data_IF_485918174181
#
_entry.id   IF_485918174181
#
_cell.length_a   1.000
_cell.length_b   1.000
_cell.length_c   1.000
_cell.angle_alpha   90.00
_cell.angle_beta   90.00
_cell.angle_gamma   90.00
#
_symmetry.space_group_name_H-M   'P 1'
#
loop_
_entity.id
_entity.type
_entity.pdbx_description
1 polymer ?
#
# COMPACT_ATOMS: atom_id res chain seq x y z
N UNK A 1 -53.12 -74.12 -17.65
CA UNK A 1 -51.91 -73.10 -17.67
C UNK A 1 -52.19 -72.40 -19.01
N UNK A 2 -52.68 -71.36 -18.65
CA UNK A 2 -53.42 -69.87 -19.41
C UNK A 2 -52.36 -69.37 -20.04
N UNK A 3 -52.29 -68.95 -21.42
CA UNK A 3 -52.01 -67.81 -21.89
C UNK A 3 -52.18 -66.36 -21.90
N UNK A 4 -51.25 -65.39 -21.58
CA UNK A 4 -51.29 -64.25 -21.55
C UNK A 4 -51.83 -63.41 -22.76
N UNK A 5 -53.20 -62.15 -22.32
CA UNK A 5 -53.77 -61.56 -22.97
C UNK A 5 -52.93 -60.51 -23.11
N UNK A 6 -53.25 -60.22 -25.13
CA UNK A 6 -52.93 -59.33 -25.65
C UNK A 6 -53.50 -57.89 -25.22
N UNK A 7 -53.31 -56.81 -24.87
CA UNK A 7 -53.42 -55.57 -24.48
C UNK A 7 -53.44 -54.69 -25.80
N UNK A 8 -54.29 -53.84 -26.71
CA UNK A 8 -54.51 -53.25 -27.41
C UNK A 8 -54.24 -51.95 -26.87
N UNK A 9 -53.24 -51.22 -28.26
CA UNK A 9 -52.76 -49.68 -27.61
C UNK A 9 -54.21 -48.99 -27.56
N UNK A 10 -54.26 -48.05 -26.61
CA UNK A 10 -55.41 -46.91 -26.23
C UNK A 10 -55.03 -45.56 -27.29
N UNK A 11 -56.51 -44.77 -28.16
CA UNK A 11 -55.74 -43.73 -29.16
C UNK A 11 -55.21 -42.49 -28.16
N UNK A 12 -55.03 -42.42 -26.91
CA UNK A 12 -54.73 -41.55 -25.67
C UNK A 12 -53.37 -41.05 -25.93
N UNK A 13 -52.61 -41.79 -26.80
CA UNK A 13 -50.91 -41.72 -26.39
C UNK A 13 -50.40 -40.67 -27.74
N UNK A 14 -51.07 -40.58 -28.77
CA UNK A 14 -51.07 -39.74 -30.00
C UNK A 14 -51.15 -38.12 -29.72
N UNK A 15 -52.14 -37.70 -28.28
CA UNK A 15 -52.55 -36.17 -28.23
C UNK A 15 -51.69 -36.01 -27.85
N UNK A 16 -50.31 -36.34 -26.76
CA UNK A 16 -49.59 -35.83 -25.83
C UNK A 16 -48.39 -35.50 -26.48
N UNK A 17 -47.93 -36.34 -27.51
CA UNK A 17 -46.77 -36.51 -28.60
C UNK A 17 -46.52 -34.65 -29.61
N UNK A 18 -48.36 -34.32 -29.73
CA UNK A 18 -48.10 -32.86 -30.62
C UNK A 18 -48.10 -31.60 -29.87
N UNK A 19 -48.41 -31.59 -28.39
CA UNK A 19 -48.62 -30.90 -27.36
C UNK A 19 -46.72 -30.68 -26.81
N UNK A 20 -45.67 -31.48 -27.10
CA UNK A 20 -44.82 -31.50 -26.34
C UNK A 20 -43.97 -30.67 -27.77
N UNK A 21 -43.94 -30.75 -28.75
CA UNK A 21 -43.13 -30.21 -29.76
C UNK A 21 -43.74 -28.74 -29.95
N UNK A 22 -44.61 -27.98 -29.51
CA UNK A 22 -44.82 -26.57 -29.35
C UNK A 22 -44.54 -25.93 -28.01
N UNK A 23 -43.96 -26.93 -26.92
CA UNK A 23 -43.82 -26.37 -25.37
C UNK A 23 -41.82 -25.45 -25.91
N UNK A 24 -41.30 -26.67 -27.12
CA UNK A 24 -39.67 -26.42 -27.08
C UNK A 24 -39.15 -25.15 -27.69
N UNK A 25 -40.48 -24.50 -28.51
CA UNK A 25 -40.21 -23.29 -29.54
C UNK A 25 -40.66 -21.89 -29.15
N UNK A 26 -40.79 -21.94 -27.66
CA UNK A 26 -41.05 -20.63 -26.91
C UNK A 26 -39.87 -20.71 -26.06
N UNK A 27 -39.10 -21.15 -25.99
CA UNK A 27 -37.61 -21.04 -24.93
C UNK A 27 -36.31 -20.72 -25.14
N UNK A 28 -36.43 -20.63 -26.87
CA UNK A 28 -35.12 -20.16 -27.39
C UNK A 28 -34.98 -18.63 -27.58
N UNK A 29 -35.90 -17.99 -27.15
CA UNK A 29 -36.18 -16.50 -28.00
C UNK A 29 -35.59 -15.73 -26.39
N UNK A 30 -35.40 -16.00 -25.21
CA UNK A 30 -35.12 -15.07 -23.93
C UNK A 30 -33.64 -15.76 -23.18
N UNK A 31 -32.99 -15.97 -24.12
CA UNK A 31 -31.32 -16.11 -23.54
C UNK A 31 -30.64 -15.20 -24.25
N UNK A 32 -31.09 -13.75 -24.47
CA UNK A 32 -30.29 -12.93 -25.25
C UNK A 32 -29.99 -11.53 -24.48
N UNK A 33 -30.22 -11.19 -23.35
CA UNK A 33 -30.22 -10.89 -22.51
C UNK A 33 -29.64 -10.77 -21.19
N UNK A 34 -28.36 -11.90 -21.25
CA UNK A 34 -27.31 -11.77 -19.85
C UNK A 34 -26.82 -10.53 -20.04
N UNK A 35 -27.02 -9.78 -18.82
CA UNK A 35 -26.29 -8.55 -18.95
C UNK A 35 -25.07 -8.80 -18.96
N UNK A 36 -24.34 -7.80 -19.83
CA UNK A 36 -23.18 -7.61 -20.00
C UNK A 36 -22.14 -7.95 -19.01
N UNK A 37 -21.41 -8.93 -18.94
CA UNK A 37 -20.59 -8.79 -17.52
C UNK A 37 -19.98 -7.93 -16.46
N UNK A 38 -20.60 -6.98 -15.86
CA UNK A 38 -20.19 -6.21 -15.08
C UNK A 38 -18.90 -5.66 -14.99
N UNK A 39 -18.08 -4.69 -15.93
CA UNK A 39 -16.91 -4.62 -15.23
C UNK A 39 -16.47 -4.21 -13.74
N UNK A 40 -15.64 -5.08 -13.34
CA UNK A 40 -15.59 -5.43 -11.87
C UNK A 40 -15.35 -4.22 -11.12
N UNK A 41 -16.04 -3.55 -9.94
CA UNK A 41 -15.97 -2.51 -9.20
C UNK A 41 -14.20 -2.50 -9.31
N UNK A 42 -13.93 -1.30 -9.24
CA UNK A 42 -12.36 -0.78 -8.60
C UNK A 42 -12.37 -0.81 -7.22
N UNK A 43 -10.64 -1.25 -7.53
CA UNK A 43 -10.35 -2.13 -6.08
C UNK A 43 -9.28 -0.83 -5.68
N UNK A 44 -9.27 -0.09 -4.45
CA UNK A 44 -8.83 1.17 -3.38
C UNK A 44 -7.92 0.16 -2.33
N UNK A 45 -6.28 0.40 -2.79
CA UNK A 45 -6.03 0.23 -1.34
C UNK A 45 -5.54 1.40 -0.51
N UNK A 46 -5.73 1.16 0.04
CA UNK A 46 -5.31 2.48 1.19
C UNK A 46 -4.20 2.08 2.28
N UNK A 47 -2.78 2.88 2.03
CA UNK A 47 -1.46 2.62 2.56
C UNK A 47 -1.30 3.83 3.60
N UNK A 48 -0.83 3.33 4.69
CA UNK A 48 -0.83 4.85 5.22
C UNK A 48 0.94 4.31 5.78
N UNK A 49 1.84 5.63 5.27
CA UNK A 49 3.19 5.36 5.64
C UNK A 49 3.80 5.81 7.29
N UNK A 50 5.10 5.68 7.45
CA UNK A 50 6.16 6.36 8.06
C UNK A 50 5.61 5.55 9.99
N UNK A 51 5.15 4.17 9.76
CA UNK A 51 4.93 3.58 11.30
C UNK A 51 6.08 3.37 11.90
N UNK A 52 6.11 3.43 13.22
CA UNK A 52 8.00 3.89 13.62
C UNK A 52 8.89 5.01 13.66
N UNK A 53 8.04 6.22 13.14
CA UNK A 53 8.92 7.14 13.44
C UNK A 53 8.67 7.98 14.58
N UNK A 54 7.20 8.28 15.01
CA UNK A 54 7.09 8.64 16.25
C UNK A 54 5.67 7.97 17.09
N UNK A 55 5.90 7.89 17.74
CA UNK A 55 4.69 7.38 19.11
C UNK A 55 3.16 8.28 18.59
N UNK A 56 3.13 9.16 18.49
CA UNK A 56 1.97 10.02 18.04
C UNK A 56 1.91 9.38 16.33
N UNK A 57 2.71 8.77 15.48
CA UNK A 57 2.36 8.46 14.06
C UNK A 57 1.98 6.90 14.30
N UNK A 58 2.55 6.24 15.39
CA UNK A 58 2.29 4.64 15.57
C UNK A 58 0.48 4.46 16.01
N UNK A 59 0.44 5.31 17.23
CA UNK A 59 -1.02 5.65 17.60
C UNK A 59 -2.10 5.84 16.26
N UNK A 60 -2.00 7.07 15.13
CA UNK A 60 -2.90 7.40 14.51
C UNK A 60 -2.82 6.11 13.46
N UNK A 61 -1.63 5.78 13.25
CA UNK A 61 -1.58 4.31 12.03
C UNK A 61 -2.70 3.59 12.88
N UNK A 62 -2.28 2.95 14.09
CA UNK A 62 -3.15 2.01 14.56
C UNK A 62 -4.69 2.51 14.63
N UNK A 63 -5.07 3.75 14.87
CA UNK A 63 -6.25 4.43 14.92
C UNK A 63 -7.00 4.19 13.58
N UNK A 64 -6.32 4.80 12.58
CA UNK A 64 -6.83 4.37 11.20
C UNK A 64 -6.98 3.39 10.33
N UNK A 65 -6.35 2.11 11.03
CA UNK A 65 -6.66 0.64 10.84
C UNK A 65 -7.67 0.22 11.79
N UNK A 66 -7.85 0.23 12.95
CA UNK A 66 -8.54 -0.35 13.68
C UNK A 66 -10.65 0.40 14.11
N UNK A 67 -10.53 1.97 13.52
CA UNK A 67 -11.63 2.41 13.35
C UNK A 67 -11.84 3.47 11.77
N UNK A 68 -10.79 3.21 11.22
CA UNK A 68 -10.83 3.78 9.66
C UNK A 68 -10.94 2.63 8.69
N UNK A 69 -10.35 2.95 7.24
CA UNK A 69 -10.47 2.54 6.62
C UNK A 69 -8.88 1.71 5.62
N UNK A 70 -7.79 2.10 6.44
CA UNK A 70 -6.03 2.00 6.52
C UNK A 70 -6.31 -0.05 6.21
N UNK A 71 -5.63 -0.20 5.66
CA UNK A 71 -5.19 -1.60 5.40
C UNK A 71 -3.88 -2.28 5.33
N UNK A 72 -3.20 -1.09 4.71
CA UNK A 72 -1.63 -1.32 4.77
C UNK A 72 -0.74 0.15 5.43
N UNK A 73 0.72 -0.58 6.05
CA UNK A 73 1.38 0.10 7.14
C UNK A 73 2.34 0.16 6.52
N UNK A 74 3.82 1.25 6.12
CA UNK A 74 5.14 0.98 5.72
C UNK A 74 5.34 1.36 7.07
N UNK A 75 6.47 0.15 7.90
CA UNK A 75 7.66 0.62 8.89
C UNK A 75 8.73 0.79 8.76
N UNK A 76 9.45 1.88 9.35
CA UNK A 76 10.17 2.20 9.43
C UNK A 76 11.37 1.48 10.83
N UNK A 77 12.38 0.63 9.75
CA UNK A 77 13.18 0.10 11.00
C UNK A 77 14.19 0.88 11.65
N UNK A 78 14.57 2.04 11.00
CA UNK A 78 15.56 3.16 11.57
C UNK A 78 15.35 4.09 12.81
N UNK A 79 13.62 4.08 12.38
CA UNK A 79 13.26 4.89 13.62
C UNK A 79 13.43 4.58 14.90
N UNK A 80 13.54 5.78 15.95
CA UNK A 80 13.33 5.46 17.46
C UNK A 80 11.81 4.81 17.65
N UNK A 81 11.11 4.69 17.45
CA UNK A 81 10.32 4.20 17.87
C UNK A 81 9.38 2.66 17.30
N UNK A 82 10.22 2.24 16.45
CA UNK A 82 10.41 0.75 15.98
C UNK A 82 10.12 -0.27 16.68
N UNK A 83 10.69 -0.56 17.56
CA UNK A 83 10.14 -1.81 18.52
C UNK A 83 9.04 -1.24 19.31
N UNK A 84 7.77 -0.29 19.70
CA UNK A 84 6.74 -0.31 19.66
C UNK A 84 5.98 -0.28 18.19
N UNK A 85 6.54 -0.32 17.00
CA UNK A 85 5.41 -0.69 15.78
C UNK A 85 5.44 -2.14 15.78
N UNK A 86 6.67 -2.68 15.99
CA UNK A 86 6.62 -4.15 15.91
C UNK A 86 5.53 -4.48 17.13
N UNK A 87 5.53 -4.16 18.56
CA UNK A 87 4.98 -4.59 19.35
C UNK A 87 3.29 -4.73 18.34
N UNK A 88 2.75 -3.39 18.30
CA UNK A 88 1.69 -2.73 17.72
C UNK A 88 1.08 -3.54 16.41
N UNK A 89 2.27 -4.40 15.35
CA UNK A 89 2.00 -5.02 14.62
C UNK A 89 1.46 -6.54 14.89
N UNK A 90 2.05 -6.92 15.90
CA UNK A 90 1.96 -8.41 16.79
C UNK A 90 0.52 -8.14 17.09
N UNK A 91 -0.01 -7.24 17.76
CA UNK A 91 -1.28 -7.06 18.63
C UNK A 91 -2.72 -7.11 17.10
N UNK A 92 -1.67 -6.26 16.38
CA UNK A 92 -3.53 -6.53 15.15
C UNK A 92 -2.29 -7.29 13.51
N UNK A 93 -2.47 -8.25 13.67
CA UNK A 93 -2.13 -9.43 12.72
C UNK A 93 -2.80 -9.38 11.27
N UNK A 94 -4.36 -8.63 11.58
CA UNK A 94 -5.12 -7.99 9.86
C UNK A 94 -4.71 -7.15 9.33
N UNK A 95 -3.63 -6.72 10.18
CA UNK A 95 -3.06 -4.90 9.08
C UNK A 95 -1.47 -5.79 8.28
N UNK A 96 -1.94 -5.45 6.95
CA UNK A 96 -1.04 -5.41 6.18
C UNK A 96 0.23 -4.65 6.44
N UNK A 97 1.47 -5.08 6.61
CA UNK A 97 2.51 -4.75 6.68
C UNK A 97 3.69 -4.32 5.79
N UNK A 98 4.35 -3.44 5.11
CA UNK A 98 5.47 -3.09 3.99
C UNK A 98 6.59 -2.57 5.02
N UNK A 99 7.81 -3.06 4.37
CA UNK A 99 8.89 -2.25 4.40
C UNK A 99 8.94 -1.21 4.41
N UNK A 100 9.27 0.19 5.15
CA UNK A 100 9.52 1.18 4.45
C UNK A 100 11.12 1.42 4.67
N UNK A 101 12.11 1.54 3.44
CA UNK A 101 13.52 1.46 3.49
C UNK A 101 13.86 2.52 3.42
N UNK A 102 14.42 3.32 4.53
CA UNK A 102 14.90 4.49 4.82
C UNK A 102 16.18 5.14 4.76
N UNK A 103 17.20 6.17 4.19
CA UNK A 103 18.30 6.28 3.91
C UNK A 103 18.30 7.75 3.67
N UNK A 104 17.21 8.70 4.41
CA UNK A 104 17.01 9.98 4.65
C UNK A 104 16.55 10.69 5.91
N UNK A 105 16.69 11.48 6.53
CA UNK A 105 15.41 12.31 8.12
C UNK A 105 15.75 13.46 7.63
N UNK A 106 14.40 13.79 7.31
CA UNK A 106 14.29 14.90 7.24
C UNK A 106 13.90 16.11 8.33
N UNK A 107 13.45 15.19 9.68
CA UNK A 107 13.19 16.17 10.71
C UNK A 107 13.98 16.67 11.26
N UNK A 108 14.01 18.13 12.27
CA UNK A 108 14.61 18.97 12.91
C UNK A 108 15.36 18.84 13.65
N UNK A 109 14.21 18.36 14.44
CA UNK A 109 14.71 17.79 16.22
C UNK A 109 14.71 16.71 16.32
N UNK A 110 14.43 15.57 15.54
CA UNK A 110 14.66 13.99 15.70
C UNK A 110 15.29 13.77 14.29
N UNK A 111 16.50 12.95 14.45
CA UNK A 111 17.28 12.09 14.28
C UNK A 111 17.62 10.85 14.11
N UNK A 112 17.44 9.92 12.87
CA UNK A 112 18.04 8.75 12.58
C UNK A 112 19.30 8.39 12.07
N UNK A 113 19.80 7.10 12.27
CA UNK A 113 21.14 6.82 12.18
C UNK A 113 20.95 5.50 11.49
N UNK A 114 21.73 5.39 10.74
CA UNK A 114 21.75 3.83 9.67
C UNK A 114 21.81 2.60 10.72
N UNK A 115 21.17 1.31 10.69
CA UNK A 115 21.41 0.64 11.30
C UNK A 115 23.24 -0.21 11.19
N UNK A 116 23.77 0.31 9.85
CA UNK A 116 25.13 0.01 9.10
C UNK A 116 25.75 1.10 9.44
N UNK A 117 27.29 0.56 9.38
CA UNK A 117 28.33 1.79 8.78
C UNK A 117 28.38 2.36 7.36
N UNK A 118 27.47 3.26 6.93
CA UNK A 118 27.95 3.86 5.61
C UNK A 118 27.48 5.41 5.87
N UNK A 119 29.15 5.94 5.81
CA UNK A 119 29.58 7.21 6.08
C UNK A 119 29.01 8.00 4.78
N UNK A 120 28.84 7.03 3.37
CA UNK A 120 28.73 8.24 2.83
C UNK A 120 26.96 8.72 2.61
N UNK A 121 26.15 8.08 3.10
CA UNK A 121 24.90 8.47 3.63
C UNK A 121 24.07 9.21 4.75
N UNK A 122 25.66 10.04 5.45
CA UNK A 122 25.29 10.63 6.51
C UNK A 122 26.23 11.62 6.68
N UNK A 123 25.83 12.65 7.44
CA UNK A 123 25.88 14.20 7.26
C UNK A 123 28.14 13.81 8.52
N UNK A 124 28.39 14.97 8.50
CA UNK A 124 29.62 15.07 9.50
C UNK A 124 28.79 14.26 11.56
N UNK A 125 27.69 14.32 11.92
CA UNK A 125 27.28 13.66 13.30
C UNK A 125 26.46 12.54 13.02
N UNK A 126 26.91 11.55 11.69
CA UNK A 126 26.26 10.02 11.50
C UNK A 126 25.02 10.23 11.46
N UNK A 127 24.19 10.98 11.16
CA UNK A 127 22.68 11.21 11.01
C UNK A 127 22.71 10.98 9.32
N UNK A 128 21.28 10.14 8.92
CA UNK A 128 21.06 10.25 7.82
C UNK A 128 21.06 11.55 7.11
N UNK A 129 21.14 12.32 5.71
CA UNK A 129 20.97 13.15 5.09
C UNK A 129 19.29 13.34 4.89
N UNK A 130 18.86 14.76 5.10
CA UNK A 130 17.39 14.87 5.02
C UNK A 130 16.70 15.17 3.84
N UNK A 131 17.76 15.03 2.84
CA UNK A 131 17.09 15.20 1.86
C UNK A 131 17.29 14.06 0.43
N UNK A 132 16.19 13.55 -0.04
CA UNK A 132 17.10 12.82 -1.41
C UNK A 132 17.67 13.47 -2.41
N UNK A 133 17.08 14.47 -2.67
CA UNK A 133 17.58 15.28 -3.96
C UNK A 133 17.45 17.02 -3.41
N UNK A 134 18.12 17.42 -4.47
CA UNK A 134 18.55 19.03 -3.59
C UNK A 134 17.12 19.82 -3.45
N UNK A 135 17.54 20.25 -2.35
CA UNK A 135 16.62 21.00 -1.88
C UNK A 135 17.36 22.89 -0.82
N UNK A 136 16.42 23.70 -1.65
CA UNK A 136 17.04 24.81 -1.42
C UNK A 136 16.75 25.53 0.76
N UNK A 137 16.36 24.80 0.66
CA UNK A 137 15.63 24.82 2.56
C UNK A 137 17.19 23.97 3.47
N UNK A 138 18.03 23.05 2.69
CA UNK A 138 18.80 22.16 2.71
C UNK A 138 19.78 22.19 2.49
N UNK A 139 20.58 23.23 1.68
CA UNK A 139 21.47 23.48 0.60
C UNK A 139 22.88 22.16 1.03
N UNK A 140 23.04 21.61 -0.04
CA UNK A 140 24.42 20.56 0.15
C UNK A 140 23.67 19.33 1.51
N UNK A 141 22.60 19.31 1.60
CA UNK A 141 22.02 17.69 2.84
C UNK A 141 21.67 17.17 2.15
N UNK A 142 21.40 16.81 0.66
CA UNK A 142 20.70 15.59 0.21
C UNK A 142 21.91 14.25 -0.33
N UNK A 143 21.04 13.22 -0.37
CA UNK A 143 22.04 11.97 -0.64
C UNK A 143 22.33 12.07 -2.36
N UNK A 144 22.00 12.97 -3.07
CA UNK A 144 22.16 12.98 -4.52
C UNK A 144 23.16 14.60 -4.74
N UNK A 145 23.20 14.97 -3.97
CA UNK A 145 24.23 16.64 -4.04
C UNK A 145 25.77 15.79 -3.25
N UNK A 146 25.83 14.70 -2.74
CA UNK A 146 27.08 14.15 -2.08
C UNK A 146 27.72 12.96 -2.56
N UNK A 147 28.55 12.56 -2.19
CA UNK A 147 29.29 11.29 -2.87
C UNK A 147 28.65 9.58 -2.49
N UNK A 148 27.72 9.68 -2.83
CA UNK A 148 27.29 8.20 -2.32
C UNK A 148 27.26 6.83 -2.92
N UNK A 149 27.40 5.74 -2.00
CA UNK A 149 28.24 4.55 -2.54
C UNK A 149 26.99 3.65 -2.14
N UNK A 150 27.10 2.73 -3.58
CA UNK A 150 26.02 1.75 -3.91
C UNK A 150 26.01 0.62 -3.24
N UNK A 151 27.27 0.30 -2.35
CA UNK A 151 27.79 -0.53 -1.72
C UNK A 151 27.30 -0.44 -0.57
N UNK A 152 26.69 0.54 0.44
CA UNK A 152 26.50 1.47 0.99
C UNK A 152 24.84 1.06 0.91
N UNK A 153 24.66 1.99 0.34
CA UNK A 153 23.00 1.58 -0.31
C UNK A 153 22.43 0.26 0.51
N UNK A 154 23.31 -0.73 -0.33
CA UNK A 154 23.24 -2.07 -0.30
C UNK A 154 22.88 -2.84 0.90
N UNK A 155 24.42 -2.43 1.78
CA UNK A 155 24.22 -3.08 3.07
C UNK A 155 23.40 -2.67 4.19
N UNK A 156 23.14 -1.38 3.97
CA UNK A 156 22.19 -0.41 5.01
C UNK A 156 20.54 -1.32 4.35
N UNK A 157 20.28 -1.44 3.20
CA UNK A 157 18.92 -1.93 3.03
C UNK A 157 18.96 -3.46 3.21
N UNK A 158 19.98 -4.35 3.06
CA UNK A 158 19.81 -5.60 3.78
C UNK A 158 19.84 -5.55 5.56
N UNK A 159 20.22 -4.56 6.04
CA UNK A 159 20.00 -4.91 7.46
C UNK A 159 19.03 -4.27 7.61
N UNK A 160 18.01 -3.54 7.43
CA UNK A 160 16.57 -2.83 7.23
C UNK A 160 15.96 -3.69 6.82
N UNK A 161 16.17 -4.99 6.01
CA UNK A 161 15.28 -5.97 5.20
C UNK A 161 15.05 -7.03 6.66
N UNK A 162 16.35 -7.88 6.98
CA UNK A 162 16.88 -8.56 7.46
C UNK A 162 16.04 -8.53 8.88
N UNK A 163 15.77 -7.11 9.54
CA UNK A 163 15.64 -6.95 10.76
C UNK A 163 14.03 -6.63 10.62
N UNK A 164 13.65 -5.89 10.03
CA UNK A 164 11.90 -6.37 9.87
C UNK A 164 11.55 -7.82 9.13
N UNK A 165 11.78 -9.00 8.62
CA UNK A 165 11.84 -10.20 8.16
C UNK A 165 11.56 -10.87 9.93
N UNK A 166 13.04 -10.66 10.64
CA UNK A 166 12.77 -11.27 11.99
C UNK A 166 11.77 -10.64 12.86
N UNK A 167 11.13 -9.36 13.03
CA UNK A 167 10.70 -9.03 13.79
C UNK A 167 8.78 -8.77 13.70
N UNK A 168 8.93 -9.03 12.52
CA UNK A 168 7.78 -8.98 11.74
C UNK A 168 6.88 -9.92 10.71
N UNK A 169 6.01 -10.37 11.55
CA UNK A 169 5.47 -11.97 10.89
C UNK A 169 4.86 -11.59 9.40
N UNK A 170 3.91 -10.44 9.52
CA UNK A 170 3.05 -10.23 8.30
C UNK A 170 3.65 -9.63 7.23
N UNK A 171 5.03 -9.64 7.56
CA UNK A 171 5.41 -8.39 6.47
C UNK A 171 5.61 -9.37 4.58
N UNK A 172 4.56 -8.01 3.92
CA UNK A 172 4.25 -8.57 2.52
C UNK A 172 5.11 -8.02 1.61
N UNK A 173 5.79 -7.11 1.88
CA UNK A 173 6.00 -6.25 0.50
C UNK A 173 7.28 -4.94 1.40
N UNK A 174 7.79 -4.24 -0.06
CA UNK A 174 9.10 -3.16 0.78
C UNK A 174 8.35 -2.27 -0.34
N UNK A 175 8.86 -1.03 0.30
CA UNK A 175 8.66 0.31 -0.40
C UNK A 175 9.76 0.92 -0.09
N UNK A 176 9.55 2.62 -0.72
CA UNK A 176 10.79 3.71 -0.30
C UNK A 176 10.48 4.85 0.31
N UNK A 177 11.13 4.92 1.45
CA UNK A 177 10.85 6.34 2.27
C UNK A 177 11.29 7.66 1.59
N UNK A 178 10.35 8.72 0.81
CA UNK A 178 11.29 9.99 0.05
C UNK A 178 11.46 9.40 -1.23
N UNK A 179 11.44 7.87 -1.79
CA UNK A 179 11.81 7.83 -2.81
C UNK A 179 13.24 6.95 -3.00
N UNK A 180 14.05 6.52 -1.65
CA UNK A 180 14.78 5.98 -1.61
C UNK A 180 15.26 4.54 -2.15
N UNK A 181 14.55 3.83 -2.73
CA UNK A 181 14.38 2.89 -3.64
C UNK A 181 14.29 3.09 -5.08
N UNK A 182 14.51 4.26 -5.92
CA UNK A 182 14.39 4.49 -7.09
C UNK A 182 15.13 6.07 -7.28
N UNK A 183 15.76 6.24 -6.81
CA UNK A 183 16.32 7.92 -7.05
C UNK A 183 17.13 7.69 -7.90
N UNK A 184 17.80 6.72 -8.40
CA UNK A 184 18.79 6.05 -9.28
C UNK A 184 18.60 4.60 -10.55
N UNK A 185 18.63 4.95 -11.19
CA UNK A 185 18.62 3.84 -12.07
C UNK A 185 19.38 2.08 -11.23
N UNK A 186 20.66 2.26 -10.93
CA UNK A 186 21.39 1.63 -10.10
C UNK A 186 20.86 1.29 -8.76
N UNK A 187 19.88 2.33 -8.06
CA UNK A 187 19.76 1.62 -7.09
C UNK A 187 18.41 1.14 -7.34
N UNK A 188 17.67 1.49 -8.19
CA UNK A 188 16.43 0.68 -9.12
C UNK A 188 17.00 -1.23 -9.18
N UNK A 189 17.66 -0.70 -9.86
CA UNK A 189 18.31 -2.60 -10.00
C UNK A 189 18.88 -3.31 -9.08
N UNK A 190 19.53 -2.81 -8.03
CA UNK A 190 19.42 -3.24 -6.76
C UNK A 190 18.49 -3.35 -5.48
N UNK A 191 17.46 -2.55 -5.78
CA UNK A 191 16.36 -2.91 -5.14
C UNK A 191 15.49 -4.54 -5.43
N UNK A 192 15.61 -4.56 -6.88
CA UNK A 192 14.55 -5.68 -7.36
C UNK A 192 15.85 -6.69 -7.19
N UNK A 193 16.89 -7.01 -7.42
CA UNK A 193 17.76 -7.63 -7.12
C UNK A 193 17.78 -8.03 -5.34
N UNK A 194 17.43 -7.18 -4.81
CA UNK A 194 16.89 -7.35 -3.29
C UNK A 194 15.75 -7.90 -3.08
N UNK A 195 14.62 -7.45 -3.41
CA UNK A 195 12.73 -7.95 -4.14
C UNK A 195 13.60 -9.51 -3.94
N UNK A 196 13.78 -9.88 -5.47
CA UNK A 196 14.09 -11.21 -5.11
C UNK A 196 14.85 -12.13 -4.90
N UNK A 197 16.29 -11.82 -3.90
CA UNK A 197 16.73 -12.65 -3.27
C UNK A 197 16.12 -12.59 -1.79
N UNK A 198 15.14 -11.54 -1.12
CA UNK A 198 14.87 -11.73 0.05
C UNK A 198 13.06 -12.39 -0.31
N UNK A 199 12.82 -12.30 -1.30
CA UNK A 199 11.12 -12.52 -1.94
C UNK A 199 10.25 -11.96 -0.71
N UNK A 200 10.59 -10.93 -1.62
CA UNK A 200 10.06 -9.55 -1.21
C UNK A 200 9.53 -8.55 -1.71
N UNK A 201 8.26 -8.30 -2.51
CA UNK A 201 8.55 -7.65 -3.87
C UNK A 201 8.34 -6.09 -3.07
N UNK A 202 9.30 -5.29 -4.44
CA UNK A 202 9.13 -4.07 -4.24
C UNK A 202 7.93 -3.57 -4.89
N UNK A 203 6.94 -2.56 -4.07
CA UNK A 203 5.51 -2.58 -5.15
C UNK A 203 5.63 -0.53 -5.79
N UNK A 204 6.24 0.37 -5.34
CA UNK A 204 6.34 1.78 -5.50
C UNK A 204 6.64 2.11 -6.46
N UNK A 205 6.85 1.05 -7.77
CA UNK A 205 7.50 1.12 -8.80
C UNK A 205 6.73 0.61 -10.17
N UNK A 206 7.07 1.56 -11.32
CA UNK A 206 6.41 1.31 -12.58
C UNK A 206 6.69 -0.18 -13.19
N UNK A 207 7.90 -0.74 -12.48
CA UNK A 207 8.85 -2.42 -12.99
C UNK A 207 7.84 -2.92 -12.00
N UNK A 208 7.14 -3.05 -11.07
CA UNK A 208 6.51 -3.86 -10.08
C UNK A 208 5.92 -4.93 -10.57
N UNK A 209 5.61 -6.04 -9.57
CA UNK A 209 4.80 -7.27 -10.39
C UNK A 209 3.02 -6.75 -10.78
N UNK A 210 2.84 -7.14 -11.84
CA UNK A 210 1.12 -6.61 -12.24
C UNK A 210 0.36 -6.73 -11.09
N UNK A 211 0.31 -7.11 -10.19
CA UNK A 211 -0.40 -7.08 -9.10
C UNK A 211 -0.39 -6.24 -7.82
N UNK A 212 0.80 -5.51 -8.16
CA UNK A 212 1.26 -4.73 -6.96
C UNK A 212 2.06 -3.70 -8.22
N UNK A 213 1.13 -3.03 -9.32
CA UNK A 213 0.59 -1.95 -9.86
C UNK A 213 -0.73 -0.98 -9.53
N UNK A 214 -0.34 -0.38 -9.14
CA UNK A 214 -1.89 1.10 -8.66
C UNK A 214 -1.62 2.29 -9.87
N UNK A 215 -2.75 2.87 -9.74
CA UNK A 215 -3.08 4.32 -10.10
C UNK A 215 -2.78 5.23 -8.83
N UNK A 216 -2.00 5.77 -8.47
CA UNK A 216 -2.13 6.71 -7.58
C UNK A 216 -3.06 7.50 -7.50
N UNK A 217 -3.75 8.12 -6.74
CA UNK A 217 -4.73 9.14 -5.97
C UNK A 217 -4.50 9.75 -4.94
N UNK A 218 -4.87 11.07 -4.87
CA UNK A 218 -4.66 11.95 -3.99
C UNK A 218 -6.06 12.80 -3.69
N UNK A 219 -5.80 13.36 -2.64
CA UNK A 219 -7.13 14.68 -2.26
C UNK A 219 -7.32 15.35 -3.82
N UNK A 220 -8.79 15.34 -3.95
CA UNK A 220 -9.08 16.31 -5.15
C UNK A 220 -9.73 17.74 -4.89
N UNK A 221 -9.00 18.48 -4.16
CA UNK A 221 -9.31 19.45 -4.03
C UNK A 221 -8.59 20.20 -2.17
N UNK A 222 -8.93 20.94 -1.81
CA UNK A 222 -8.41 21.02 -0.88
C UNK A 222 -7.88 20.31 0.65
N UNK A 223 -7.09 20.16 1.38
CA UNK A 223 -6.62 19.31 2.33
C UNK A 223 -5.79 19.79 3.70
N UNK A 224 -6.09 20.99 4.17
CA UNK A 224 -5.27 21.18 5.02
C UNK A 224 -6.23 21.34 6.25
N UNK A 225 -7.69 20.97 6.47
CA UNK A 225 -8.61 20.31 7.58
C UNK A 225 -8.92 19.02 7.16
N UNK A 226 -9.30 18.20 8.20
CA UNK A 226 -10.01 17.04 8.61
C UNK A 226 -11.37 17.12 7.54
N UNK A 227 -12.00 17.70 7.32
CA UNK A 227 -13.22 17.84 6.81
C UNK A 227 -12.86 18.45 5.11
N UNK A 228 -11.87 19.16 5.17
CA UNK A 228 -11.17 19.52 3.44
C UNK A 228 -11.01 17.95 2.65
N UNK A 229 -10.03 17.46 4.12
CA UNK A 229 -9.66 15.89 3.80
C UNK A 229 -10.66 15.49 3.02
N UNK A 230 -11.57 15.30 3.76
CA UNK A 230 -13.12 13.99 3.67
C UNK A 230 -13.44 14.03 2.33
N UNK A 231 -14.08 15.27 2.43
CA UNK A 231 -14.67 15.87 1.35
C UNK A 231 -14.12 16.13 0.03
N UNK A 232 -12.38 16.08 0.20
CA UNK A 232 -11.79 15.64 -1.47
C UNK A 232 -11.42 14.32 -1.78
N UNK A 233 -11.24 13.79 -0.38
CA UNK A 233 -10.83 12.10 -0.67
C UNK A 233 -12.28 11.66 -1.37
N UNK A 234 -13.92 11.74 -0.66
CA UNK A 234 -14.81 11.73 -1.43
C UNK A 234 -15.06 11.97 -3.11
N UNK A 235 -14.40 12.94 -3.63
CA UNK A 235 -14.41 13.51 -4.70
C UNK A 235 -13.48 12.34 -5.37
N UNK A 236 -12.52 12.01 -5.01
CA UNK A 236 -11.28 11.04 -5.47
C UNK A 236 -12.24 9.88 -5.93
N UNK A 237 -12.46 9.46 -4.82
CA UNK A 237 -13.22 8.28 -5.15
C UNK A 237 -14.79 8.11 -6.05
N UNK A 238 -15.47 9.18 -6.31
CA UNK A 238 -16.48 9.40 -7.24
C UNK A 238 -15.08 9.29 -8.97
N UNK A 239 -14.29 9.48 -8.94
CA UNK A 239 -13.33 9.51 -10.13
C UNK A 239 -12.99 7.70 -10.76
N UNK A 240 -13.09 6.87 -9.83
CA UNK A 240 -12.42 5.54 -10.09
C UNK A 240 -13.07 4.96 -11.41
N UNK A 241 -12.46 4.43 -11.56
CA UNK A 241 -12.90 3.82 -13.02
C UNK A 241 -13.08 2.07 -12.64
N UNK A 242 -14.25 1.63 -12.75
CA UNK A 242 -14.47 0.14 -13.05
C UNK A 242 -13.45 -0.53 -13.35
N UNK A 243 -12.58 -1.91 -12.60
CA UNK A 243 -11.77 -2.48 -13.35
C UNK A 243 -9.98 -1.79 -13.35
N UNK A 244 -10.29 -1.04 -12.91
CA UNK A 244 -8.94 -0.23 -12.65
C UNK A 244 -8.38 -0.57 -10.93
N UNK A 245 -7.02 -0.61 -10.54
CA UNK A 245 -6.48 -0.52 -9.16
C UNK A 245 -5.87 0.49 -8.55
N UNK A 246 -6.20 1.32 -7.59
CA UNK A 246 -6.13 2.40 -7.02
C UNK A 246 -5.09 2.33 -6.15
N UNK A 247 -4.14 3.30 -5.80
CA UNK A 247 -3.69 3.23 -4.23
C UNK A 247 -3.84 4.75 -3.89
N UNK A 248 -4.37 4.62 -2.37
CA UNK A 248 -4.16 6.33 -1.96
C UNK A 248 -3.65 6.48 -0.41
N UNK A 249 -2.39 7.31 -0.25
CA UNK A 249 -1.19 7.22 0.39
C UNK A 249 -1.37 8.09 1.22
N UNK A 250 -1.64 7.83 2.48
CA UNK A 250 -1.37 9.02 3.70
C UNK A 250 -0.17 8.53 4.80
N UNK A 251 0.03 9.98 5.95
CA UNK A 251 0.59 9.91 6.61
C UNK A 251 0.15 10.46 7.89
N UNK A 252 -0.44 9.66 8.90
CA UNK A 252 -1.21 10.00 9.69
C UNK A 252 -0.52 10.56 10.97
N UNK A 253 -0.47 11.16 11.55
CA UNK A 253 -0.15 12.07 13.13
C UNK A 253 -1.49 12.41 13.68
N UNK A 254 -1.26 12.19 15.07
CA UNK A 254 -2.03 12.76 16.52
C UNK A 254 -1.21 14.23 16.33
N UNK A 255 -1.79 15.24 16.31
CA UNK A 255 -1.84 16.50 17.06
C UNK A 255 -1.72 16.58 18.26
N UNK A 256 -0.74 16.71 18.50
CA UNK A 256 0.15 16.09 20.97
C UNK A 256 1.37 16.74 20.31
N UNK A 257 1.77 16.89 21.53
CA UNK A 257 3.10 17.42 21.87
C UNK A 257 4.03 17.37 21.63
N UNK A 258 4.34 15.13 21.21
CA UNK A 258 5.07 15.29 20.61
C UNK A 258 5.44 15.60 19.10
N UNK A 259 3.92 15.43 18.26
CA UNK A 259 4.34 16.44 16.40
C UNK A 259 4.63 17.97 16.83
N UNK A 260 4.14 18.15 17.76
CA UNK A 260 4.39 20.15 17.75
C UNK A 260 6.47 20.35 18.21
N UNK A 261 6.76 19.28 18.64
CA UNK A 261 8.31 19.70 19.14
C UNK A 261 9.10 18.54 17.91
N UNK A 262 8.89 17.89 17.00
CA UNK A 262 9.68 17.59 15.32
C UNK A 262 10.31 18.32 14.70
N UNK A 263 9.56 19.36 14.61
CA UNK A 263 9.78 21.12 13.73
C UNK A 263 9.87 22.33 14.71
N UNK A 264 11.00 22.78 14.84
CA UNK A 264 10.80 24.50 15.40
C UNK A 264 10.14 25.24 14.89
N UNK A 265 10.20 25.47 13.38
CA UNK A 265 8.90 26.11 12.70
C UNK A 265 8.15 25.37 11.86
N UNK A 266 6.65 26.06 11.82
CA UNK A 266 5.80 25.10 11.38
C UNK A 266 5.31 24.34 11.45
N UNK A 267 5.57 23.77 12.76
CA UNK A 267 4.93 22.48 13.16
C UNK A 267 3.77 22.47 12.88
N UNK A 268 2.67 23.41 13.29
CA UNK A 268 1.52 23.50 12.89
C UNK A 268 0.69 22.96 11.43
N UNK A 269 1.60 23.37 10.67
CA UNK A 269 1.71 22.53 9.04
C UNK A 269 1.98 20.99 9.25
N UNK A 270 2.78 20.82 9.55
CA UNK A 270 3.10 19.26 9.86
C UNK A 270 1.99 18.65 10.40
N UNK A 271 1.75 18.97 11.36
CA UNK A 271 0.27 18.65 12.21
C UNK A 271 -0.89 18.64 11.23
N UNK A 272 -1.47 19.34 11.08
CA UNK A 272 -2.32 19.75 9.82
C UNK A 272 -2.74 18.67 9.08
N UNK A 273 -1.13 18.95 8.32
CA UNK A 273 -1.63 17.74 7.14
C UNK A 273 -1.01 16.35 7.31
N UNK A 274 -0.92 15.86 8.53
CA UNK A 274 -1.07 14.38 8.92
C UNK A 274 -2.28 14.34 9.84
N UNK A 275 -3.05 15.10 9.88
CA UNK A 275 -4.14 14.70 10.62
C UNK A 275 -5.19 14.00 9.72
#
# INVERSE_FOLDING_TARGET
>A
PEAPLKRQPTAQSDMNLLRLKHLFAGCLLAVSTLPAWGQSAPTLAIRIDDLGAFHSVNEACIQTYQSGIARSVEVMPVAAWYPEAVRLLKENPGLDAGLHLVITSEWENVKWRPLTHCPSLTDENGYFYPMMGANPAYPGQSVMENKWDIKEVEQEFRAQIEMALKNIPQLSHMTGHMLSTGFTKEVNELVLRLAKEYNLPSIDRMDSPKDYRFTYIGYDGPSRTSAEKEESFIRSLNKLEAGKRYLFLDHPALDNEEMRTVFHIGYEQVALDRQ
#
